data_IF_321661547422
#
_entry.id   IF_321661547422
#
_cell.length_a   1.000
_cell.length_b   1.000
_cell.length_c   1.000
_cell.angle_alpha   90.00
_cell.angle_beta   90.00
_cell.angle_gamma   90.00
#
_symmetry.space_group_name_H-M   'P 1'
#
loop_
_entity.id
_entity.type
_entity.pdbx_description
1 polymer ?
#
# COMPACT_ATOMS: atom_id res chain seq x y z
N UNK A 1 -7.78 -12.69 4.64
CA UNK A 1 -8.12 -11.51 4.27
C UNK A 1 -7.36 -11.80 2.60
N UNK A 2 -7.70 -10.56 2.12
CA UNK A 2 -7.73 -10.80 0.47
C UNK A 2 -7.70 -9.28 0.25
N UNK A 3 -6.55 -8.93 -1.40
CA UNK A 3 -6.46 -7.56 -2.08
C UNK A 3 -7.65 -7.74 -2.51
N UNK A 4 -9.12 -6.75 -2.84
CA UNK A 4 -9.95 -6.63 -3.72
C UNK A 4 -9.63 -5.24 -4.75
N UNK A 5 -8.43 -4.19 -4.47
CA UNK A 5 -8.11 -3.47 -5.82
C UNK A 5 -6.93 -2.77 -5.36
N UNK A 6 -6.24 -2.66 -6.62
CA UNK A 6 -4.67 -2.69 -6.62
C UNK A 6 -5.43 -0.87 -7.53
N UNK A 7 -4.96 0.54 -7.12
CA UNK A 7 -4.95 1.29 -8.08
C UNK A 7 -3.35 2.16 -8.03
N UNK A 8 -2.90 2.00 -9.52
CA UNK A 8 -1.93 2.81 -9.16
C UNK A 8 -1.26 4.31 -10.45
N UNK A 9 -0.85 4.82 -9.84
CA UNK A 9 -0.09 6.13 -10.72
C UNK A 9 1.13 6.58 -10.64
N UNK A 10 1.70 6.95 -11.78
CA UNK A 10 3.21 7.22 -12.02
C UNK A 10 4.00 5.84 -11.63
N UNK A 11 3.99 4.67 -11.77
CA UNK A 11 4.68 3.74 -11.23
C UNK A 11 5.00 2.95 -12.48
N UNK A 12 6.70 3.32 -12.29
CA UNK A 12 7.77 2.72 -13.26
C UNK A 12 7.37 2.73 -15.11
N UNK A 13 6.91 3.53 -15.38
CA UNK A 13 5.95 3.84 -16.79
C UNK A 13 4.50 3.96 -17.09
N UNK A 14 3.72 3.12 -15.76
CA UNK A 14 2.11 3.46 -15.69
C UNK A 14 1.60 4.54 -15.42
N UNK A 15 1.51 5.24 -15.89
CA UNK A 15 0.78 6.41 -16.06
C UNK A 15 -0.29 6.48 -14.63
N UNK A 16 -1.08 6.09 -15.15
CA UNK A 16 -2.55 5.11 -14.49
C UNK A 16 -2.75 3.44 -14.57
N UNK A 17 -2.91 2.82 -13.69
CA UNK A 17 -3.88 1.56 -13.74
C UNK A 17 -4.83 1.13 -12.85
N UNK A 18 -5.83 0.59 -13.00
CA UNK A 18 -6.72 -0.04 -11.90
C UNK A 18 -7.01 -1.40 -11.65
N UNK A 19 -7.13 -2.52 -10.87
CA UNK A 19 -7.06 -3.37 -11.08
C UNK A 19 -8.13 -4.27 -10.04
N UNK A 20 -9.26 -4.52 -10.63
CA UNK A 20 -9.91 -6.11 -9.39
C UNK A 20 -9.42 -6.96 -9.52
N UNK A 21 -9.64 -7.21 -8.19
CA UNK A 21 -8.78 -8.67 -7.78
C UNK A 21 -10.20 -9.65 -7.19
N UNK A 22 -9.88 -10.58 -6.93
CA UNK A 22 -11.67 -11.41 -6.53
C UNK A 22 -10.67 -12.46 -5.18
N UNK A 23 -11.68 -12.95 -4.81
CA UNK A 23 -10.72 -14.03 -3.58
C UNK A 23 -10.28 -15.44 -4.42
N UNK A 24 -8.98 -15.98 -4.15
CA UNK A 24 -8.59 -17.15 -4.82
C UNK A 24 -7.33 -16.63 -6.15
N UNK A 25 -6.68 -17.59 -6.72
CA UNK A 25 -6.10 -17.45 -8.16
C UNK A 25 -6.28 -16.15 -8.84
N UNK A 26 -5.57 -14.94 -9.09
CA UNK A 26 -5.78 -14.09 -9.97
C UNK A 26 -4.19 -14.13 -11.09
N UNK A 27 -4.86 -14.24 -11.95
CA UNK A 27 -3.70 -14.40 -13.05
C UNK A 27 -3.55 -13.26 -13.90
N UNK A 28 -2.60 -12.64 -13.26
CA UNK A 28 -2.44 -11.00 -14.62
C UNK A 28 -1.46 -11.84 -15.74
N UNK A 29 -2.28 -11.33 -17.12
CA UNK A 29 -1.85 -11.76 -18.15
C UNK A 29 -1.64 -10.96 -19.08
N UNK A 30 -0.43 -11.02 -20.19
CA UNK A 30 -0.63 -9.90 -21.61
C UNK A 30 0.89 -9.73 -21.30
N UNK A 31 1.44 -9.19 -22.83
CA UNK A 31 2.70 -8.61 -22.86
C UNK A 31 3.48 -8.57 -22.07
N UNK A 32 4.94 -8.81 -22.45
CA UNK A 32 6.01 -7.98 -21.42
C UNK A 32 6.07 -6.82 -21.77
N UNK A 33 5.98 -6.06 -20.49
CA UNK A 33 6.58 -4.61 -20.45
C UNK A 33 5.46 -3.57 -20.32
N UNK A 34 3.93 -4.35 -20.16
CA UNK A 34 2.64 -3.91 -19.49
C UNK A 34 2.69 -3.58 -18.41
N UNK A 35 3.79 -3.84 -17.96
CA UNK A 35 3.92 -3.40 -16.38
C UNK A 35 3.22 -4.12 -15.09
N UNK A 36 3.27 -5.71 -15.51
CA UNK A 36 2.54 -6.55 -14.79
C UNK A 36 3.31 -6.71 -13.29
N UNK A 37 4.69 -7.12 -13.70
CA UNK A 37 5.77 -7.06 -12.06
C UNK A 37 5.61 -5.33 -11.85
N UNK A 38 5.62 -4.24 -12.24
CA UNK A 38 4.96 -3.32 -11.56
C UNK A 38 4.01 -3.55 -10.88
N UNK A 39 3.42 -3.95 -11.14
CA UNK A 39 1.93 -3.52 -10.42
C UNK A 39 2.04 -4.99 -8.96
N UNK A 40 2.89 -5.89 -9.55
CA UNK A 40 3.08 -6.52 -7.86
C UNK A 40 4.30 -5.90 -7.44
N UNK A 41 5.02 -4.80 -7.76
CA UNK A 41 5.82 -4.44 -6.92
C UNK A 41 5.23 -3.16 -6.43
N UNK A 42 3.67 -2.52 -6.91
CA UNK A 42 3.67 -1.74 -5.99
C UNK A 42 2.42 -2.73 -5.39
N UNK A 43 2.19 -3.32 -5.18
CA UNK A 43 1.25 -3.82 -4.17
C UNK A 43 2.29 -4.21 -2.95
N UNK A 44 3.79 -4.61 -3.32
CA UNK A 44 5.14 -5.30 -2.54
C UNK A 44 5.49 -3.80 -1.41
N UNK A 45 5.05 -2.98 -2.10
CA UNK A 45 5.47 -1.79 -1.20
C UNK A 45 4.40 -0.73 -0.89
N UNK A 46 3.40 -0.83 -1.11
CA UNK A 46 2.23 -0.66 -0.37
C UNK A 46 1.82 -1.18 0.71
N UNK A 47 2.24 -2.58 1.05
CA UNK A 47 2.14 -2.92 2.24
C UNK A 47 3.18 -3.32 3.00
N UNK A 48 4.82 -3.05 2.51
CA UNK A 48 6.44 -2.79 3.26
C UNK A 48 7.09 -1.61 3.33
N UNK A 49 6.99 -1.17 2.64
CA UNK A 49 7.62 -0.10 2.21
C UNK A 49 7.21 1.25 3.34
N UNK A 50 7.82 2.27 3.74
CA UNK A 50 7.36 3.23 4.01
C UNK A 50 7.55 4.35 2.89
N UNK A 51 6.57 5.54 3.04
CA UNK A 51 6.07 6.31 1.93
C UNK A 51 7.48 7.03 1.81
N UNK A 52 8.28 7.60 2.50
CA UNK A 52 9.56 8.14 2.31
C UNK A 52 11.01 7.24 2.03
N UNK A 53 11.08 6.06 2.28
CA UNK A 53 11.75 5.10 1.56
C UNK A 53 12.16 5.07 0.05
N UNK A 54 13.73 5.10 0.47
CA UNK A 54 14.33 5.19 -0.88
C UNK A 54 14.65 3.67 -1.86
N UNK A 55 13.64 2.49 -0.87
CA UNK A 55 13.83 1.11 -1.25
C UNK A 55 12.36 1.00 -2.57
N UNK A 56 11.52 2.45 -2.41
CA UNK A 56 10.72 2.75 -3.21
C UNK A 56 11.35 2.85 -4.83
N UNK A 57 12.29 3.69 -4.93
CA UNK A 57 13.08 4.22 -6.47
C UNK A 57 12.42 3.41 -7.68
N UNK A 58 12.61 1.98 -7.33
CA UNK A 58 12.50 0.89 -8.46
C UNK A 58 10.62 1.58 -9.10
N UNK A 59 9.78 2.17 -8.33
CA UNK A 59 8.38 2.94 -8.59
C UNK A 59 8.65 4.06 -9.72
N UNK A 60 9.80 4.47 -9.28
CA UNK A 60 9.69 6.00 -10.07
C UNK A 60 9.36 5.98 -11.37
N UNK A 61 8.56 6.65 -11.47
CA UNK A 61 8.30 7.18 -13.42
C UNK A 61 9.05 7.56 -13.89
N UNK A 62 9.30 7.06 -15.14
CA UNK A 62 10.54 6.89 -16.03
C UNK A 62 10.40 8.26 -17.24
N UNK A 63 8.91 8.79 -16.86
CA UNK A 63 8.75 9.48 -18.02
C UNK A 63 8.31 11.37 -17.48
N UNK A 64 7.92 10.92 -15.92
CA UNK A 64 7.98 12.07 -15.46
C UNK A 64 8.40 12.49 -13.97
N UNK A 65 8.96 13.73 -13.69
CA UNK A 65 8.94 13.69 -12.30
C UNK A 65 7.64 13.25 -10.59
N UNK A 66 6.52 13.08 -11.55
CA UNK A 66 5.79 12.64 -11.05
C UNK A 66 6.22 11.59 -9.53
N UNK A 67 5.70 12.15 -8.39
CA UNK A 67 6.10 10.72 -7.32
C UNK A 67 4.77 9.65 -7.76
N UNK A 68 5.23 8.52 -7.41
CA UNK A 68 4.54 7.08 -7.72
C UNK A 68 3.28 7.04 -6.53
N UNK A 69 2.25 6.85 -6.77
CA UNK A 69 1.15 6.75 -5.79
C UNK A 69 0.56 5.43 -5.80
N UNK A 70 0.25 4.80 -4.89
CA UNK A 70 -0.28 2.93 -4.64
C UNK A 70 -1.51 3.21 -3.55
N UNK A 71 -2.47 3.20 -4.34
CA UNK A 71 -3.51 2.47 -3.44
C UNK A 71 -4.21 1.34 -2.96
N UNK A 72 -4.02 0.84 -2.39
CA UNK A 72 -4.68 -0.70 -2.21
C UNK A 72 -6.09 -1.27 -1.13
N UNK A 73 -6.74 -1.54 -1.78
CA UNK A 73 -7.94 -1.64 -0.94
C UNK A 73 -7.87 -3.31 -0.88
N UNK A 74 -7.81 -4.03 0.79
CA UNK A 74 -8.34 -5.01 1.02
C UNK A 74 -9.42 -5.12 1.99
N UNK A 75 -10.03 -6.62 2.47
CA UNK A 75 -10.79 -6.69 2.97
C UNK A 75 -10.43 -7.93 3.66
N UNK A 76 -10.55 -7.87 5.25
CA UNK A 76 -10.94 -8.44 5.98
C UNK A 76 -11.91 -9.63 6.83
N UNK A 77 -12.06 -10.35 7.59
CA UNK A 77 -13.13 -11.25 8.09
C UNK A 77 -14.11 -10.12 8.56
N UNK A 78 -15.14 -10.66 8.44
CA UNK A 78 -16.30 -9.76 9.08
C UNK A 78 -16.50 -8.82 7.87
N UNK A 79 -16.32 -8.58 6.91
CA UNK A 79 -16.24 -7.16 5.88
C UNK A 79 -15.80 -6.46 6.34
N UNK A 80 -14.55 -6.48 6.91
CA UNK A 80 -13.75 -5.35 7.51
C UNK A 80 -12.97 -4.64 6.47
N UNK A 81 -13.30 -3.54 5.95
CA UNK A 81 -12.37 -2.73 5.02
C UNK A 81 -11.43 -1.80 5.43
N UNK A 82 -10.01 -2.40 3.85
CA UNK A 82 -8.73 -0.92 4.61
C UNK A 82 -8.76 -0.70 3.99
N UNK A 83 -8.70 0.55 3.36
CA UNK A 83 -7.86 1.36 2.01
C UNK A 83 -6.37 1.76 2.51
N UNK A 84 -5.13 1.26 2.00
CA UNK A 84 -3.85 2.17 2.09
C UNK A 84 -4.18 3.27 1.11
N UNK A 85 -3.28 3.97 1.69
CA UNK A 85 -2.85 4.99 0.32
C UNK A 85 -1.06 5.70 0.11
N UNK A 86 -0.26 5.35 -0.24
CA UNK A 86 1.11 5.48 -0.33
C UNK A 86 1.56 6.64 -1.44
N UNK A 87 1.72 7.38 -1.10
CA UNK A 87 2.67 8.60 -2.48
C UNK A 87 4.00 8.11 -2.10
N UNK A 88 5.17 7.82 -2.61
CA UNK A 88 6.39 7.56 -2.40
C UNK A 88 7.33 8.57 -2.84
N UNK A 89 8.44 9.00 -2.16
CA UNK A 89 8.82 10.68 -2.83
C UNK A 89 9.59 10.65 -0.77
N UNK A 90 10.61 11.01 -0.94
CA UNK A 90 11.39 11.80 -0.17
C UNK A 90 10.17 12.75 0.99
N UNK A 91 10.50 14.17 0.72
CA UNK A 91 9.61 15.26 1.19
C UNK A 91 8.11 15.28 0.98
N UNK A 92 8.20 14.60 0.09
CA UNK A 92 6.95 14.60 -0.83
C UNK A 92 5.73 13.56 -0.81
N UNK A 93 6.26 12.60 -0.01
CA UNK A 93 5.90 11.15 0.46
C UNK A 93 4.91 11.04 1.61
N UNK A 94 3.36 10.73 1.30
CA UNK A 94 2.41 10.02 2.51
C UNK A 94 2.08 9.16 2.26
N UNK A 95 1.52 9.10 3.48
CA UNK A 95 0.99 7.48 3.87
C UNK A 95 -0.45 8.12 4.56
N UNK A 96 -1.23 7.14 4.02
CA UNK A 96 -3.11 7.12 5.01
C UNK A 96 -3.76 5.38 5.27
N UNK A 97 -3.93 5.26 6.22
CA UNK A 97 -4.65 3.92 6.67
C UNK A 97 -5.98 4.20 6.57
N UNK A 98 -7.20 3.83 5.85
CA UNK A 98 -8.41 4.62 5.81
C UNK A 98 -9.14 3.19 6.42
N UNK A 99 -10.20 3.17 7.03
CA UNK A 99 -11.07 1.80 7.53
C UNK A 99 -12.61 1.91 7.03
N UNK A 100 -13.10 1.03 6.38
CA UNK A 100 -14.65 0.94 6.12
C UNK A 100 -15.27 -0.19 7.13
N UNK A 101 -16.53 -0.11 7.53
CA UNK A 101 -17.44 -1.31 7.95
C UNK A 101 -18.39 -1.70 6.15
N UNK A 102 -18.42 -1.40 5.05
CA UNK A 102 -19.32 -1.06 4.16
C UNK A 102 -18.41 -1.74 2.81
N UNK A 103 -17.32 -0.90 2.89
CA UNK A 103 -16.42 -1.12 2.00
C UNK A 103 -16.86 0.19 0.89
N UNK A 104 -17.68 1.14 1.72
CA UNK A 104 -17.92 2.61 0.64
C UNK A 104 -17.76 3.90 1.37
N UNK A 105 -18.25 3.95 2.28
CA UNK A 105 -17.90 4.77 3.61
C UNK A 105 -16.35 4.53 3.91
N UNK A 106 -15.27 5.57 3.73
CA UNK A 106 -13.73 5.15 4.63
C UNK A 106 -13.67 6.52 5.42
N UNK A 107 -13.16 5.89 6.86
CA UNK A 107 -12.88 7.46 7.55
C UNK A 107 -11.05 6.56 7.75
N UNK A 108 -10.85 7.65 7.93
CA UNK A 108 -9.12 7.53 8.02
C UNK A 108 -8.83 7.32 9.78
N UNK A 109 -8.51 6.16 10.06
CA UNK A 109 -7.55 5.57 11.00
C UNK A 109 -6.34 6.26 11.77
N UNK A 110 -5.45 5.66 10.39
CA UNK A 110 -4.34 6.73 10.56
C UNK A 110 -3.27 7.14 9.32
N UNK A 111 -2.15 7.77 9.31
CA UNK A 111 -1.64 9.05 9.03
C UNK A 111 -0.27 8.72 9.45
N UNK A 112 0.45 9.20 7.73
CA UNK A 112 2.33 9.61 8.45
C UNK A 112 3.01 8.43 8.62
N UNK A 113 3.74 7.98 9.53
CA UNK A 113 4.85 7.46 10.40
C UNK A 113 3.85 6.31 10.68
N UNK A 114 2.66 6.30 11.33
CA UNK A 114 1.51 5.18 12.06
C UNK A 114 0.97 4.32 11.32
N UNK A 115 1.12 4.25 9.83
CA UNK A 115 0.29 3.47 9.03
C UNK A 115 1.05 2.52 9.04
N UNK A 116 2.29 2.13 8.81
CA UNK A 116 2.82 1.06 8.35
C UNK A 116 2.80 0.14 9.40
N UNK A 117 2.85 0.58 11.29
CA UNK A 117 2.80 0.20 12.64
C UNK A 117 1.13 -0.67 12.53
N UNK A 118 0.32 0.58 11.91
CA UNK A 118 -1.47 0.09 12.57
C UNK A 118 -1.34 -1.17 11.26
N UNK A 119 -0.45 -1.55 10.29
CA UNK A 119 -0.47 -2.21 8.82
C UNK A 119 -0.20 -3.29 9.59
N UNK A 120 1.36 -3.41 9.87
CA UNK A 120 1.95 -4.55 11.11
C UNK A 120 1.05 -5.80 11.76
N UNK A 121 0.19 -4.76 12.81
CA UNK A 121 -0.73 -5.26 13.75
C UNK A 121 -1.65 -5.91 13.28
N UNK A 122 -2.16 -5.32 11.95
CA UNK A 122 -3.79 -5.51 11.29
C UNK A 122 -3.19 -6.65 10.66
N UNK A 123 -1.98 -6.56 9.71
CA UNK A 123 -1.97 -7.97 8.72
C UNK A 123 -1.52 -9.03 9.81
N UNK A 124 -1.28 -9.01 11.19
CA UNK A 124 -0.43 -9.97 11.74
C UNK A 124 1.01 -10.93 11.62
N UNK A 125 1.19 -9.91 10.85
CA UNK A 125 2.51 -10.75 10.35
C UNK A 125 3.48 -11.28 10.96
N UNK A 126 3.46 -11.58 12.50
CA UNK A 126 4.47 -12.13 13.29
C UNK A 126 5.59 -11.71 13.42
N UNK A 127 5.56 -10.15 13.13
CA UNK A 127 6.80 -9.46 13.60
C UNK A 127 6.09 -9.08 14.70
N UNK A 128 7.15 -8.88 15.69
CA UNK A 128 7.02 -8.16 17.04
C UNK A 128 7.57 -6.71 16.19
N UNK A 129 6.42 -5.68 16.97
CA UNK A 129 6.70 -3.95 16.43
C UNK A 129 8.25 -3.85 17.20
N UNK A 130 9.36 -3.25 16.54
CA UNK A 130 10.50 -2.63 17.05
C UNK A 130 10.21 -2.14 18.42
N UNK A 131 10.71 -2.81 18.93
CA UNK A 131 11.04 -2.49 20.81
C UNK A 131 10.50 -0.44 20.83
N UNK A 132 9.45 -0.37 20.88
CA UNK A 132 9.47 0.85 21.63
C UNK A 132 9.44 0.79 23.62
N UNK A 133 10.51 0.94 23.90
CA UNK A 133 11.29 1.24 24.87
C UNK A 133 10.07 2.06 26.09
N UNK A 134 9.84 1.29 26.77
CA UNK A 134 8.50 1.23 27.85
C UNK A 134 9.56 2.03 28.98
N UNK A 135 10.07 2.98 28.75
CA UNK A 135 10.18 4.35 30.22
C UNK A 135 9.80 3.62 31.53
N UNK A 136 10.33 3.25 32.20
CA UNK A 136 9.32 2.77 33.79
C UNK A 136 9.74 3.90 33.92
N UNK A 137 8.55 4.44 34.38
CA UNK A 137 7.89 5.55 35.57
C UNK A 137 7.86 5.09 37.06
N UNK A 138 8.95 4.72 37.93
CA UNK A 138 8.83 4.67 39.14
C UNK A 138 8.26 6.28 39.55
#
# INVERSE_FOLDING_TARGET
>A
MWIRRLEVTHCAGIAAASVDLEPGLNVLYGPNELGKSTLAAAIRAALLLQSQSTAAEPLSDWHTDALPEVTLTFEQERGHNWRIRKRFGGSGGYAYLDFSRDGRDFTQDSRGREVDGALQALLRWGIEAPGGRRGRRG
#
